data_IF_437910328992
#
_entry.id   IF_437910328992
#
_cell.length_a   1.000
_cell.length_b   1.000
_cell.length_c   1.000
_cell.angle_alpha   90.00
_cell.angle_beta   90.00
_cell.angle_gamma   90.00
#
_symmetry.space_group_name_H-M   'P 1'
#
loop_
_entity.id
_entity.type
_entity.pdbx_description
1 polymer ?
#
# COMPACT_ATOMS: atom_id res chain seq x y z
N UNK A 1 -2.22 -27.81 0.75
CA UNK A 1 -3.38 -27.66 1.42
C UNK A 1 -3.56 -26.02 0.52
N UNK A 2 -5.04 -25.93 -0.51
CA UNK A 2 -5.57 -24.81 -1.47
C UNK A 2 -5.65 -23.55 -0.41
N UNK A 3 -5.65 -22.42 -1.33
CA UNK A 3 -5.47 -20.92 -0.79
C UNK A 3 -6.93 -21.00 -0.46
N UNK A 4 -7.72 -21.75 -0.81
CA UNK A 4 -9.38 -21.33 -0.12
C UNK A 4 -9.41 -21.86 1.08
N UNK A 5 -8.91 -23.20 1.16
CA UNK A 5 -9.16 -23.65 2.91
C UNK A 5 -7.87 -22.94 3.82
N UNK A 6 -7.04 -22.54 3.15
CA UNK A 6 -5.98 -21.87 3.93
C UNK A 6 -6.12 -20.48 4.42
N UNK A 7 -7.18 -19.76 3.75
CA UNK A 7 -7.79 -18.33 3.54
C UNK A 7 -9.16 -18.68 4.63
N UNK A 8 -9.60 -19.42 4.16
CA UNK A 8 -10.95 -19.30 5.20
C UNK A 8 -10.67 -19.63 6.64
N UNK A 9 -9.34 -20.59 6.98
CA UNK A 9 -8.60 -20.66 8.12
C UNK A 9 -8.76 -19.76 9.11
N UNK A 10 -7.34 -18.46 8.16
CA UNK A 10 -6.86 -17.61 8.62
C UNK A 10 -8.15 -16.17 9.28
N UNK A 11 -8.91 -16.23 8.23
CA UNK A 11 -10.37 -15.57 8.66
C UNK A 11 -11.26 -16.01 9.56
N UNK A 12 -11.06 -17.47 9.71
CA UNK A 12 -11.62 -17.86 11.31
C UNK A 12 -11.04 -17.67 12.69
N UNK A 13 -9.46 -18.14 12.32
CA UNK A 13 -8.39 -17.62 13.51
C UNK A 13 -8.56 -15.97 13.50
N UNK A 14 -8.28 -14.76 12.81
CA UNK A 14 -8.63 -13.52 13.11
C UNK A 14 -9.70 -13.08 13.57
N UNK A 15 -10.57 -13.75 13.04
CA UNK A 15 -12.27 -13.39 13.71
C UNK A 15 -11.96 -13.70 15.20
N UNK A 16 -11.65 -14.59 15.68
CA UNK A 16 -11.25 -14.96 16.87
C UNK A 16 -10.74 -14.14 17.57
N UNK A 17 -10.11 -13.75 17.12
CA UNK A 17 -8.45 -13.25 17.74
C UNK A 17 -9.51 -11.56 18.18
N UNK A 18 -10.10 -11.25 17.14
CA UNK A 18 -10.99 -10.21 17.64
C UNK A 18 -12.08 -10.02 18.50
N UNK A 19 -12.47 -11.36 18.31
CA UNK A 19 -13.71 -11.13 19.80
C UNK A 19 -12.89 -11.47 20.84
N UNK A 20 -11.82 -12.27 20.94
CA UNK A 20 -11.32 -12.11 22.40
C UNK A 20 -10.79 -10.77 22.83
N UNK A 21 -10.15 -9.87 21.74
CA UNK A 21 -9.73 -8.46 21.80
C UNK A 21 -10.68 -7.50 22.41
N UNK A 22 -11.70 -7.67 21.78
CA UNK A 22 -13.11 -7.44 22.44
C UNK A 22 -13.62 -7.45 23.75
N UNK A 23 -13.24 -8.61 24.13
CA UNK A 23 -13.89 -9.59 25.16
C UNK A 23 -12.87 -8.73 26.43
N UNK A 24 -11.44 -9.21 25.84
CA UNK A 24 -10.56 -8.65 27.08
C UNK A 24 -10.58 -6.64 27.57
N UNK A 25 -11.10 -5.96 26.33
CA UNK A 25 -11.37 -4.58 26.37
C UNK A 25 -12.13 -4.21 26.93
N UNK A 26 -13.41 -4.68 27.11
CA UNK A 26 -14.63 -4.67 27.72
C UNK A 26 -14.72 -5.48 29.19
N UNK A 27 -13.63 -6.47 29.50
CA UNK A 27 -12.95 -6.45 31.20
C UNK A 27 -12.35 -4.89 31.74
N UNK A 28 -11.16 -5.05 30.96
CA UNK A 28 -10.62 -3.98 31.42
C UNK A 28 -11.11 -2.49 31.37
N UNK A 29 -11.90 -2.27 30.89
CA UNK A 29 -12.92 -1.23 31.18
C UNK A 29 -14.00 -1.46 32.24
N UNK A 30 -13.89 -2.63 32.86
CA UNK A 30 -14.24 -2.66 34.24
C UNK A 30 -13.71 -1.54 35.40
N UNK A 31 -14.30 -1.06 36.30
CA UNK A 31 -13.73 -0.26 37.40
C UNK A 31 -13.04 -1.29 38.55
N UNK A 32 -13.17 -2.20 38.48
CA UNK A 32 -12.40 -3.39 39.31
C UNK A 32 -11.37 -4.06 38.82
N UNK A 33 -11.09 -3.95 37.41
CA UNK A 33 -10.19 -4.54 36.80
C UNK A 33 -8.81 -4.22 37.17
N UNK A 34 -8.49 -2.74 36.94
CA UNK A 34 -7.20 -2.31 37.70
C UNK A 34 -6.04 -1.95 36.34
N UNK A 35 -6.88 -2.21 34.97
CA UNK A 35 -5.76 -2.71 34.06
C UNK A 35 -4.73 -1.30 34.20
N UNK A 36 -3.58 -1.37 34.08
CA UNK A 36 -2.77 -0.17 33.68
C UNK A 36 -3.37 0.44 32.10
N UNK A 37 -3.39 1.82 31.96
CA UNK A 37 -3.51 2.08 30.65
C UNK A 37 -2.59 1.69 29.59
N UNK A 38 -1.40 1.65 29.68
CA UNK A 38 -0.33 1.60 28.62
C UNK A 38 -0.59 0.30 27.93
N UNK A 39 -0.75 -1.17 28.80
CA UNK A 39 -1.60 -2.48 28.57
C UNK A 39 -2.63 -2.03 27.74
N UNK A 40 -3.97 -1.74 27.85
CA UNK A 40 -4.89 -1.01 26.69
C UNK A 40 -4.58 -0.34 25.16
N UNK A 41 -3.45 0.48 25.56
CA UNK A 41 -2.67 1.23 24.37
C UNK A 41 -2.20 -0.24 23.39
N UNK A 42 -1.47 -0.89 23.77
CA UNK A 42 -0.54 -1.98 23.42
C UNK A 42 -1.84 -2.79 22.94
N UNK A 43 -2.61 -3.22 23.11
CA UNK A 43 -3.33 -4.35 22.83
C UNK A 43 -4.12 -3.79 21.26
N UNK A 44 -4.80 -2.16 21.53
CA UNK A 44 -5.26 -1.10 20.74
C UNK A 44 -4.52 -1.11 19.35
N UNK A 45 -2.82 -0.75 19.43
CA UNK A 45 -2.34 -0.52 18.62
C UNK A 45 -1.85 -1.98 17.95
N UNK A 46 -1.69 -3.26 18.42
CA UNK A 46 -1.47 -4.78 17.93
C UNK A 46 -3.13 -5.11 17.29
N UNK A 47 -3.94 -4.52 17.42
CA UNK A 47 -5.45 -5.00 16.61
C UNK A 47 -5.47 -4.22 15.49
N UNK A 48 -5.17 -2.95 14.99
CA UNK A 48 -4.77 -2.47 13.78
C UNK A 48 -4.45 -3.59 12.49
N UNK A 49 -2.95 -4.12 12.45
CA UNK A 49 -2.61 -5.24 11.33
C UNK A 49 -3.43 -5.89 11.09
N UNK A 50 -4.13 -6.93 12.78
CA UNK A 50 -5.11 -8.19 12.39
C UNK A 50 -6.28 -7.62 12.10
N UNK A 51 -7.17 -6.48 12.11
CA UNK A 51 -7.99 -5.96 11.08
C UNK A 51 -7.50 -5.44 9.93
N UNK A 52 -6.36 -5.29 9.56
CA UNK A 52 -6.11 -5.04 7.98
C UNK A 52 -5.63 -6.36 7.23
N UNK A 53 -5.16 -7.35 7.93
CA UNK A 53 -5.37 -8.80 7.86
C UNK A 53 -6.20 -9.42 7.05
N UNK A 54 -7.56 -9.21 8.54
CA UNK A 54 -8.43 -9.99 8.01
C UNK A 54 -9.60 -9.06 7.20
N UNK A 55 -9.55 -8.04 6.94
CA UNK A 55 -10.18 -7.19 5.44
C UNK A 55 -9.39 -8.05 4.06
N UNK A 56 -8.25 -7.98 4.06
CA UNK A 56 -7.30 -8.56 3.00
C UNK A 56 -8.05 -9.89 2.76
N UNK A 57 -7.85 -10.67 3.69
CA UNK A 57 -8.30 -12.45 3.68
C UNK A 57 -9.90 -12.37 2.69
N UNK A 58 -10.37 -11.27 3.40
CA UNK A 58 -12.07 -11.58 2.98
C UNK A 58 -12.34 -10.70 1.67
N UNK A 59 -11.49 -9.89 1.48
CA UNK A 59 -11.04 -9.16 0.28
C UNK A 59 -10.77 -10.61 -1.32
N UNK A 60 -9.74 -11.27 -0.83
CA UNK A 60 -9.65 -13.20 -1.57
C UNK A 60 -8.59 -11.70 -2.29
N UNK A 61 -7.78 -10.55 -2.37
CA UNK A 61 -6.67 -10.14 -2.72
C UNK A 61 -5.43 -10.44 -2.55
N UNK A 62 -4.94 -11.41 -3.71
CA UNK A 62 -4.01 -11.85 -4.24
C UNK A 62 -3.07 -10.58 -4.79
N UNK A 63 -1.45 -10.42 -3.58
CA UNK A 63 -0.86 -9.44 -3.82
C UNK A 63 0.47 -10.05 -4.22
N UNK A 64 0.90 -9.39 -5.19
CA UNK A 64 2.08 -9.44 -6.05
C UNK A 64 3.28 -8.82 -6.20
N UNK A 65 4.26 -8.83 -5.30
CA UNK A 65 5.03 -7.74 -5.25
C UNK A 65 6.18 -7.71 -6.54
N UNK A 66 6.52 -7.32 -7.64
CA UNK A 66 7.76 -7.43 -8.21
C UNK A 66 8.23 -5.76 -8.22
N UNK A 67 9.43 -6.60 -8.11
CA UNK A 67 11.20 -5.66 -7.69
C UNK A 67 12.01 -6.29 -8.45
N UNK A 68 12.86 -5.24 -8.87
CA UNK A 68 14.34 -5.64 -9.15
C UNK A 68 14.77 -4.40 -9.67
N UNK A 69 15.85 -4.16 -9.87
CA UNK A 69 16.96 -2.93 -11.18
C UNK A 69 16.28 -2.70 -11.98
N UNK A 70 16.48 -0.91 -11.90
CA UNK A 70 16.13 -0.53 -13.19
C UNK A 70 15.98 -1.00 -14.47
N UNK A 71 15.72 -0.79 -15.36
CA UNK A 71 16.02 -0.98 -17.03
C UNK A 71 16.01 -2.80 -16.99
N UNK A 72 15.61 -3.60 -15.95
CA UNK A 72 15.67 -4.93 -15.85
C UNK A 72 14.57 -5.61 -16.34
N UNK A 73 13.69 -4.91 -17.20
CA UNK A 73 12.61 -4.92 -18.25
C UNK A 73 11.15 -5.56 -17.02
N UNK A 74 11.09 -4.81 -16.37
CA UNK A 74 9.66 -4.83 -15.38
C UNK A 74 8.44 -4.47 -15.71
N UNK A 75 8.28 -3.60 -16.22
CA UNK A 75 7.11 -2.64 -17.17
C UNK A 75 6.93 -3.80 -18.07
N UNK A 76 7.78 -4.32 -18.87
CA UNK A 76 7.92 -5.00 -20.33
C UNK A 76 6.92 -6.68 -19.46
N UNK A 77 8.06 -6.92 -18.41
CA UNK A 77 7.10 -8.32 -18.12
C UNK A 77 6.00 -7.93 -18.03
N UNK A 78 5.02 -7.31 -17.14
CA UNK A 78 4.16 -6.87 -16.47
C UNK A 78 3.11 -6.96 -17.43
N UNK A 79 3.51 -6.21 -18.62
CA UNK A 79 2.66 -6.15 -20.08
C UNK A 79 2.30 -7.64 -20.46
N UNK A 80 3.76 -8.03 -20.90
CA UNK A 80 3.17 -9.21 -21.25
C UNK A 80 2.33 -10.69 -20.51
N UNK A 81 2.75 -10.41 -19.34
CA UNK A 81 2.05 -11.04 -17.88
C UNK A 81 0.55 -10.66 -18.58
N UNK A 82 -0.22 -9.53 -17.72
CA UNK A 82 -1.03 -9.37 -18.43
C UNK A 82 -1.67 -9.12 -19.64
N UNK A 83 -1.03 -9.10 -20.78
CA UNK A 83 -1.68 -9.85 -22.15
C UNK A 83 -2.20 -7.97 -22.48
N UNK A 84 -1.33 -7.10 -22.13
CA UNK A 84 -1.95 -5.40 -22.24
C UNK A 84 -0.43 -4.58 -21.88
N UNK A 85 -0.38 -3.48 -23.04
CA UNK A 85 0.75 -2.58 -22.72
C UNK A 85 -0.06 -0.98 -21.65
N UNK A 86 -0.23 -1.39 -20.31
CA UNK A 86 -0.41 -0.99 -19.34
C UNK A 86 0.75 0.21 -18.87
N UNK A 87 1.84 -0.13 -18.87
CA UNK A 87 2.89 0.38 -18.20
C UNK A 87 4.21 1.19 -19.25
N UNK A 88 3.90 2.14 -19.25
CA UNK A 88 5.35 2.54 -20.27
C UNK A 88 6.24 1.76 -19.99
N UNK A 89 6.91 1.06 -21.43
CA UNK A 89 8.00 0.15 -21.59
C UNK A 89 9.20 0.91 -21.99
N UNK A 90 9.13 2.47 -21.76
CA UNK A 90 10.50 3.37 -22.27
C UNK A 90 11.41 2.83 -21.34
N UNK A 91 12.48 3.66 -21.79
CA UNK A 91 13.81 2.79 -21.42
C UNK A 91 14.76 4.58 -20.49
N UNK A 92 13.64 5.01 -20.66
CA UNK A 92 14.04 6.08 -19.22
C UNK A 92 13.71 5.85 -17.94
N UNK A 93 14.08 6.35 -16.92
CA UNK A 93 13.90 6.10 -15.36
C UNK A 93 12.46 6.25 -15.28
N UNK A 94 11.61 5.22 -15.00
CA UNK A 94 9.97 5.18 -15.45
C UNK A 94 9.16 4.86 -14.39
N UNK A 95 10.01 4.73 -12.96
CA UNK A 95 9.16 4.83 -11.56
C UNK A 95 10.16 5.33 -10.58
N UNK A 96 9.99 6.09 -10.23
CA UNK A 96 10.50 6.43 -8.63
C UNK A 96 9.15 6.26 -7.91
N UNK A 97 8.41 6.00 -8.38
CA UNK A 97 7.04 5.86 -7.82
C UNK A 97 6.76 4.44 -7.58
N UNK A 98 5.75 4.48 -6.45
CA UNK A 98 5.50 2.60 -6.85
C UNK A 98 4.13 2.70 -7.29
N UNK A 99 3.91 1.92 -8.48
CA UNK A 99 2.83 1.80 -9.11
C UNK A 99 2.07 0.96 -8.34
N UNK A 100 0.83 0.52 -8.59
CA UNK A 100 0.05 -0.22 -8.17
C UNK A 100 -1.63 -0.86 -9.35
N UNK A 101 -1.36 -2.02 -9.63
CA UNK A 101 -2.39 -2.43 -10.36
C UNK A 101 -3.44 -3.46 -9.60
N UNK A 102 -5.01 -2.99 -9.61
CA UNK A 102 -6.06 -3.22 -9.21
C UNK A 102 -7.03 -3.85 -9.73
N UNK A 103 -7.19 -5.18 -9.92
CA UNK A 103 -8.25 -5.43 -10.60
C UNK A 103 -10.08 -5.16 -10.43
N UNK A 104 -10.47 -4.61 -11.32
CA UNK A 104 -12.08 -4.21 -11.43
C UNK A 104 -12.62 -4.73 -11.63
N UNK A 105 -13.97 -4.98 -11.30
CA UNK A 105 -15.42 -5.77 -11.36
C UNK A 105 -16.09 -5.78 -12.37
N UNK A 106 -15.65 -4.09 -12.61
CA UNK A 106 -16.88 -3.71 -14.27
C UNK A 106 -15.93 -2.66 -14.81
N UNK A 107 -16.19 -2.83 -16.10
CA UNK A 107 -15.14 -1.94 -17.20
C UNK A 107 -14.98 -0.11 -16.59
N UNK A 108 -16.40 -0.01 -16.22
CA UNK A 108 -16.64 1.13 -15.75
C UNK A 108 -16.05 1.54 -14.89
N UNK A 109 -15.42 1.01 -13.62
CA UNK A 109 -15.05 1.38 -12.73
C UNK A 109 -13.07 1.67 -13.01
N UNK A 110 -12.70 0.82 -14.36
CA UNK A 110 -11.52 1.50 -14.41
C UNK A 110 -10.66 2.74 -14.50
N UNK A 111 -10.20 2.71 -13.80
CA UNK A 111 -9.45 4.35 -13.51
C UNK A 111 -8.09 4.74 -12.85
N UNK A 112 -7.14 5.70 -13.70
CA UNK A 112 -6.11 5.92 -13.30
C UNK A 112 -5.90 7.09 -12.04
N UNK A 113 -5.45 6.67 -10.54
CA UNK A 113 -5.62 7.48 -9.42
C UNK A 113 -3.88 7.84 -9.26
N UNK A 114 -3.69 9.10 -9.22
CA UNK A 114 -2.52 9.56 -8.89
C UNK A 114 -2.71 10.20 -7.88
N UNK A 115 -1.93 9.96 -6.84
CA UNK A 115 -1.78 9.85 -5.03
C UNK A 115 -0.29 10.61 -4.76
N UNK A 116 -0.47 12.03 -4.36
CA UNK A 116 0.85 12.70 -4.08
C UNK A 116 1.13 12.42 -2.62
N UNK A 117 1.98 12.49 -2.63
CA UNK A 117 2.43 11.97 -0.97
C UNK A 117 2.40 13.44 0.09
N UNK A 118 2.10 13.73 1.12
CA UNK A 118 2.25 14.31 1.68
C UNK A 118 3.50 15.16 2.47
N UNK A 119 3.29 16.52 2.91
CA UNK A 119 4.51 16.74 3.12
C UNK A 119 5.39 16.21 4.17
N UNK A 120 4.70 15.69 5.57
CA UNK A 120 5.05 14.57 6.24
C UNK A 120 5.81 13.60 5.99
N UNK A 121 4.73 12.86 5.19
CA UNK A 121 5.51 11.66 4.29
C UNK A 121 7.17 11.84 3.88
N UNK A 122 6.80 13.12 2.53
CA UNK A 122 7.99 13.60 1.77
C UNK A 122 9.32 13.68 2.51
N UNK A 123 9.20 14.44 3.99
CA UNK A 123 10.21 14.70 4.59
C UNK A 123 10.51 13.63 5.10
N UNK A 124 10.03 12.77 5.68
CA UNK A 124 10.26 11.04 6.27
C UNK A 124 11.06 10.49 4.63
N UNK A 125 10.40 10.48 3.62
CA UNK A 125 11.40 10.08 2.36
C UNK A 125 12.79 10.45 2.14
N UNK A 126 12.58 11.68 2.54
CA UNK A 126 14.05 12.30 2.68
C UNK A 126 15.28 11.89 3.79
N UNK A 127 14.58 11.76 4.62
CA UNK A 127 15.41 11.16 5.37
C UNK A 127 15.42 9.75 5.38
N UNK A 128 14.86 9.04 4.86
CA UNK A 128 15.71 7.71 4.94
C UNK A 128 16.62 7.82 4.04
N UNK A 129 16.19 8.55 2.72
CA UNK A 129 17.22 8.44 1.54
C UNK A 129 18.49 9.23 2.06
N UNK A 130 18.69 10.20 2.97
CA UNK A 130 20.23 10.14 3.06
C UNK A 130 20.45 9.45 4.54
N UNK A 131 20.14 8.36 5.21
CA UNK A 131 20.31 7.88 6.20
C UNK A 131 20.50 6.55 5.11
N UNK A 132 20.31 6.50 3.68
CA UNK A 132 21.34 5.39 2.78
C UNK A 132 21.93 5.67 1.69
N UNK A 133 22.25 6.82 1.90
CA UNK A 133 23.41 7.84 1.67
C UNK A 133 23.38 7.15 -0.57
N UNK A 134 21.71 7.81 -0.59
CA UNK A 134 21.35 7.87 -2.10
C UNK A 134 21.39 9.04 -2.57
N UNK A 135 22.58 9.09 -2.75
CA UNK A 135 23.38 10.47 -3.81
C UNK A 135 22.35 11.00 -5.20
N UNK A 136 22.32 10.27 -5.82
CA UNK A 136 21.79 10.35 -7.08
C UNK A 136 19.90 10.60 -7.36
N UNK A 137 19.52 9.69 -5.82
CA UNK A 137 18.00 10.36 -5.55
C UNK A 137 18.00 11.82 -5.01
N UNK A 138 18.76 12.11 -4.37
CA UNK A 138 18.58 12.87 -3.28
C UNK A 138 18.92 14.37 -4.53
N UNK A 139 19.99 14.20 -5.62
CA UNK A 139 19.78 15.15 -6.53
C UNK A 139 18.99 15.53 -7.56
N UNK A 140 18.13 13.92 -8.24
CA UNK A 140 17.24 14.17 -8.89
C UNK A 140 15.97 15.06 -8.20
N UNK A 141 15.65 14.92 -6.66
CA UNK A 141 14.93 15.71 -5.96
C UNK A 141 14.92 16.87 -5.95
N UNK A 142 16.06 17.29 -5.76
CA UNK A 142 16.78 18.75 -6.11
C UNK A 142 16.47 19.48 -7.17
N UNK A 143 16.92 18.90 -8.02
CA UNK A 143 16.16 18.87 -9.54
C UNK A 143 15.02 19.55 -9.86
N UNK A 144 14.36 18.39 -9.61
CA UNK A 144 12.84 18.82 -9.64
C UNK A 144 11.66 19.46 -8.76
N UNK A 145 12.06 20.17 -8.07
CA UNK A 145 11.77 20.59 -6.83
C UNK A 145 10.21 21.60 -7.69
N UNK A 146 10.42 22.22 -8.32
CA UNK A 146 9.15 22.82 -8.75
C UNK A 146 7.96 22.09 -9.28
N UNK A 147 8.15 20.86 -10.36
CA UNK A 147 7.51 19.75 -10.63
C UNK A 147 7.18 19.21 -9.54
N UNK A 148 7.95 18.94 -8.50
CA UNK A 148 6.98 18.35 -7.47
C UNK A 148 6.16 19.14 -6.54
N UNK A 149 6.34 20.60 -6.38
CA UNK A 149 5.38 21.65 -5.84
C UNK A 149 4.49 21.40 -6.41
N UNK A 150 4.38 21.60 -8.02
CA UNK A 150 3.02 21.77 -8.76
C UNK A 150 2.01 20.38 -8.36
N UNK A 151 2.63 18.95 -8.59
CA UNK A 151 2.08 17.72 -8.56
C UNK A 151 1.55 18.04 -6.62
N UNK A 152 2.31 18.39 -5.55
CA UNK A 152 1.56 18.06 -4.52
C UNK A 152 0.45 19.48 -4.49
N UNK A 153 0.54 20.56 -4.84
CA UNK A 153 -0.89 21.68 -5.12
C UNK A 153 -1.87 21.06 -6.06
N UNK A 154 -1.68 20.07 -6.87
CA UNK A 154 -2.57 19.43 -7.60
C UNK A 154 -3.10 18.58 -7.42
N UNK A 155 -2.78 17.85 -5.86
CA UNK A 155 -3.07 16.71 -4.89
C UNK A 155 -3.47 15.14 -5.66
N UNK A 156 -4.88 14.79 -4.97
CA UNK A 156 -5.46 13.86 -5.98
C UNK A 156 -6.00 14.20 -7.20
N UNK A 157 -5.21 13.11 -8.22
CA UNK A 157 -5.65 13.74 -9.65
C UNK A 157 -6.81 11.84 -9.92
N UNK A 158 -7.78 12.04 -10.55
CA UNK A 158 -8.37 10.66 -10.84
C UNK A 158 -8.88 11.42 -12.62
N UNK A 159 -8.26 10.04 -13.29
CA UNK A 159 -8.54 10.10 -14.54
C UNK A 159 -9.05 8.80 -15.24
N UNK A 160 -10.37 9.16 -16.00
CA UNK A 160 -11.28 8.28 -16.65
C UNK A 160 -9.72 7.31 -17.48
N UNK A 161 -10.22 5.96 -17.48
CA UNK A 161 -9.03 4.90 -18.41
C UNK A 161 -10.02 4.78 -19.51
N UNK A 162 -8.79 5.27 -20.61
CA UNK A 162 -8.79 5.25 -21.89
C UNK A 162 -8.35 4.38 -22.33
N UNK A 163 -8.65 2.98 -23.32
CA UNK A 163 -7.46 2.26 -23.99
C UNK A 163 -6.86 3.22 -24.95
N UNK A 164 -5.34 3.03 -25.02
CA UNK A 164 -4.38 3.44 -25.29
C UNK A 164 -4.78 2.59 -27.07
N UNK A 165 -5.78 3.30 -28.26
CA UNK A 165 -5.29 2.69 -29.37
C UNK A 165 -4.97 1.65 -30.01
#
# INVERSE_FOLDING_TARGET
MDWKTASAYYESRLTDILNVERYAMNLAELPQAEIPSHLKEILEQEIIPVRRQLERLKKREFRIAVVGLEKAGKSTFLNAWLGCDLLPAKMARCTFTTTQIYSVVNDNEQRLEVQARTEEQFNQLQAELQAANAQEDLNTIQQNQETLNEVRRSGHLNFAFTRLE
#
